data_IF_589803578746
#
_entry.id   IF_589803578746
#
_cell.length_a   1.000
_cell.length_b   1.000
_cell.length_c   1.000
_cell.angle_alpha   90.00
_cell.angle_beta   90.00
_cell.angle_gamma   90.00
#
_symmetry.space_group_name_H-M   'P 1'
#
loop_
_entity.id
_entity.type
_entity.pdbx_description
1 polymer ?
#
# COMPACT_ATOMS: atom_id res chain seq x y z
N UNK A 1 15.25 12.23 -3.15
CA UNK A 1 15.29 11.51 -4.24
C UNK A 1 13.98 10.87 -4.98
N UNK A 2 13.48 10.08 -4.50
CA UNK A 2 12.30 9.24 -4.87
C UNK A 2 11.31 10.20 -5.04
N UNK A 3 10.82 10.41 -3.54
CA UNK A 3 10.18 11.78 -3.19
C UNK A 3 9.72 13.05 -4.45
N UNK A 4 10.54 13.35 -5.57
CA UNK A 4 11.06 14.23 -5.97
C UNK A 4 10.93 13.37 -7.83
N UNK A 5 10.64 12.36 -7.47
CA UNK A 5 11.23 11.41 -9.04
C UNK A 5 12.34 11.50 -9.61
N UNK A 6 13.49 11.65 -8.95
CA UNK A 6 14.61 11.32 -9.18
C UNK A 6 15.46 10.64 -9.71
N UNK A 7 14.43 9.46 -9.26
CA UNK A 7 14.75 7.70 -9.68
C UNK A 7 14.66 6.96 -10.72
N UNK A 8 14.35 8.25 -11.73
CA UNK A 8 13.02 7.41 -12.70
C UNK A 8 14.42 6.49 -13.57
N UNK A 9 15.60 6.86 -13.78
CA UNK A 9 16.79 6.09 -14.13
C UNK A 9 16.78 4.42 -13.95
N UNK A 10 16.25 4.02 -12.40
CA UNK A 10 16.17 2.88 -11.92
C UNK A 10 15.00 2.12 -12.04
N UNK A 11 14.32 2.61 -13.21
CA UNK A 11 12.69 1.92 -13.79
C UNK A 11 12.99 1.38 -14.88
N UNK A 12 14.91 1.31 -15.73
CA UNK A 12 14.92 0.26 -16.82
C UNK A 12 14.90 -0.96 -16.16
N UNK A 13 14.68 -1.37 -14.99
CA UNK A 13 14.83 -3.19 -14.32
C UNK A 13 13.49 -3.39 -13.61
N UNK A 14 13.01 -4.13 -13.88
CA UNK A 14 12.35 -4.46 -12.79
C UNK A 14 12.29 -4.55 -11.49
N UNK A 15 13.72 -4.71 -10.43
CA UNK A 15 13.98 -4.81 -9.86
C UNK A 15 14.22 -3.10 -9.24
N UNK A 16 14.78 -1.69 -10.13
CA UNK A 16 14.97 -0.66 -9.89
C UNK A 16 13.89 -0.13 -9.79
N UNK A 17 12.56 -0.68 -10.49
CA UNK A 17 11.38 0.09 -10.58
C UNK A 17 10.66 -0.53 -8.59
N UNK A 18 11.14 -1.78 -8.43
CA UNK A 18 10.79 -2.29 -7.10
C UNK A 18 11.60 -1.56 -6.13
N UNK A 19 12.50 -1.28 -6.29
CA UNK A 19 13.54 -0.18 -5.29
C UNK A 19 12.68 1.10 -5.05
N UNK A 20 13.00 1.91 -6.30
CA UNK A 20 12.14 3.25 -6.17
C UNK A 20 10.65 2.54 -5.37
N UNK A 21 9.51 2.05 -5.76
CA UNK A 21 8.50 1.92 -4.93
C UNK A 21 8.88 0.99 -3.37
N UNK A 22 9.66 0.69 -3.06
CA UNK A 22 9.93 0.12 -1.59
C UNK A 22 10.53 1.34 -0.98
N UNK A 23 10.81 2.50 -1.59
CA UNK A 23 11.42 3.76 -1.02
C UNK A 23 10.37 4.83 -0.72
N UNK A 24 9.52 4.89 -1.93
CA UNK A 24 8.55 5.26 -1.36
C UNK A 24 7.23 4.84 -0.49
N UNK A 25 7.01 3.64 -0.57
CA UNK A 25 5.92 3.06 0.37
C UNK A 25 6.42 2.50 1.78
N UNK A 26 7.48 1.45 1.83
CA UNK A 26 7.96 0.91 2.96
C UNK A 26 9.18 2.16 3.80
N UNK A 27 9.84 3.17 3.07
CA UNK A 27 10.93 3.44 3.65
C UNK A 27 10.17 5.14 4.29
N UNK A 28 9.26 5.70 3.46
CA UNK A 28 8.84 6.77 3.99
C UNK A 28 7.85 5.55 5.80
N UNK A 29 7.24 5.03 5.93
CA UNK A 29 6.62 4.23 7.02
C UNK A 29 7.05 4.53 8.03
N UNK A 30 8.90 4.24 7.65
CA UNK A 30 9.50 3.54 8.98
C UNK A 30 10.23 5.20 9.29
N UNK A 31 11.19 6.29 8.69
CA UNK A 31 11.17 7.26 8.78
C UNK A 31 10.29 7.88 8.98
N UNK A 32 8.98 8.30 8.77
CA UNK A 32 8.01 9.67 9.23
C UNK A 32 7.00 8.84 9.96
N UNK A 33 7.53 7.65 10.80
CA UNK A 33 6.50 6.82 11.45
C UNK A 33 5.89 7.82 12.59
N UNK A 34 4.44 7.82 12.56
CA UNK A 34 3.39 8.36 13.47
C UNK A 34 3.24 10.15 12.67
N UNK A 35 4.27 10.58 11.71
CA UNK A 35 3.29 11.70 10.74
C UNK A 35 2.75 11.17 9.25
N UNK A 36 2.50 12.50 8.95
CA UNK A 36 1.17 12.50 7.87
C UNK A 36 2.39 12.14 6.49
N UNK A 37 3.80 12.44 6.58
CA UNK A 37 4.45 12.29 5.64
C UNK A 37 5.01 10.67 5.45
N UNK A 38 3.97 9.84 6.00
CA UNK A 38 4.67 8.61 5.97
C UNK A 38 3.20 8.11 5.12
N UNK A 39 2.20 8.42 4.81
CA UNK A 39 1.34 8.55 3.56
C UNK A 39 1.90 9.32 2.25
N UNK A 40 2.40 10.21 2.57
CA UNK A 40 2.53 11.39 1.56
C UNK A 40 2.67 10.74 0.16
N UNK A 41 3.32 9.59 0.27
CA UNK A 41 3.95 9.00 -1.09
C UNK A 41 3.25 7.93 -1.75
N UNK A 42 2.28 7.72 -1.02
CA UNK A 42 0.89 6.38 -1.44
C UNK A 42 0.64 6.37 -2.38
N UNK A 43 0.21 7.33 -3.20
CA UNK A 43 -0.57 7.28 -4.37
C UNK A 43 0.95 7.34 -5.77
N UNK A 44 1.93 8.47 -5.29
CA UNK A 44 3.20 7.38 -6.27
C UNK A 44 3.40 6.48 -6.63
N UNK A 45 3.64 5.53 -5.09
CA UNK A 45 4.39 4.17 -5.06
C UNK A 45 2.65 3.64 -5.67
N UNK A 46 1.54 3.50 -5.60
CA UNK A 46 0.39 3.00 -6.50
C UNK A 46 1.20 3.14 -7.70
N UNK A 47 0.69 4.17 -8.40
CA UNK A 47 1.06 4.46 -10.12
C UNK A 47 2.18 3.90 -10.52
N UNK A 48 3.36 4.08 -10.04
CA UNK A 48 4.42 2.83 -10.27
C UNK A 48 4.73 1.61 -10.59
N UNK A 49 3.54 1.09 -9.11
CA UNK A 49 3.05 -0.09 -9.05
C UNK A 49 1.97 -0.67 -10.29
N UNK A 50 1.53 0.25 -10.40
CA UNK A 50 0.12 -0.02 -11.45
C UNK A 50 0.81 -0.15 -12.73
N UNK A 51 1.94 1.16 -13.17
CA UNK A 51 2.63 0.52 -14.22
C UNK A 51 3.56 -0.19 -14.64
N UNK A 52 4.26 -0.66 -13.46
CA UNK A 52 5.24 -2.05 -13.32
C UNK A 52 4.39 -2.83 -13.47
N UNK A 53 3.17 -3.06 -13.27
CA UNK A 53 2.25 -4.25 -13.30
C UNK A 53 1.28 -4.18 -14.95
N UNK A 54 1.09 -3.34 -15.53
CA UNK A 54 0.44 -3.13 -16.99
C UNK A 54 1.70 -3.45 -17.98
N UNK A 55 2.49 -3.23 -17.68
CA UNK A 55 4.24 -3.73 -18.41
C UNK A 55 4.76 -4.96 -18.27
N UNK A 56 3.85 -6.43 -17.56
CA UNK A 56 3.73 -6.98 -17.22
C UNK A 56 5.42 -7.46 -16.24
N UNK A 57 6.16 -6.50 -15.78
CA UNK A 57 7.54 -6.56 -14.91
C UNK A 57 6.94 -7.17 -13.82
N UNK A 58 6.47 -7.34 -13.44
CA UNK A 58 6.10 -8.42 -11.76
C UNK A 58 5.84 -10.00 -12.63
N UNK A 59 6.25 -10.28 -13.24
CA UNK A 59 6.18 -11.50 -13.91
C UNK A 59 7.33 -12.03 -13.93
N UNK A 60 8.53 -11.29 -14.02
CA UNK A 60 10.31 -11.12 -13.73
C UNK A 60 10.56 -10.72 -12.45
N UNK A 61 9.74 -10.62 -11.49
CA UNK A 61 10.03 -10.59 -10.08
C UNK A 61 10.06 -12.07 -9.25
N UNK A 62 10.70 -12.74 -8.46
CA UNK A 62 10.21 -13.43 -7.43
C UNK A 62 9.10 -12.95 -6.51
N UNK A 63 8.64 -14.34 -5.99
CA UNK A 63 7.70 -14.11 -5.16
C UNK A 63 7.38 -13.43 -4.06
N UNK A 64 8.39 -12.98 -3.53
CA UNK A 64 8.60 -12.34 -2.26
C UNK A 64 8.74 -10.92 -2.67
N UNK A 65 9.55 -10.70 -3.98
CA UNK A 65 9.44 -9.27 -4.29
C UNK A 65 8.19 -8.44 -4.88
N UNK A 66 7.19 -9.53 -5.76
CA UNK A 66 6.45 -9.33 -6.32
C UNK A 66 4.79 -8.77 -5.10
N UNK A 67 5.29 -9.75 -4.01
CA UNK A 67 4.41 -8.97 -2.29
C UNK A 67 5.00 -7.59 -2.35
N UNK A 68 6.22 -6.92 -2.11
CA UNK A 68 6.24 -5.80 -2.15
C UNK A 68 5.85 -4.83 -3.57
N UNK A 69 6.10 -4.83 -4.74
CA UNK A 69 5.71 -4.65 -5.76
C UNK A 69 3.21 -4.60 -5.43
N UNK A 70 3.27 -5.72 -4.85
CA UNK A 70 1.81 -5.31 -4.52
C UNK A 70 1.42 -4.78 -3.11
N UNK A 71 2.38 -4.22 -2.24
CA UNK A 71 1.60 -3.40 -0.61
C UNK A 71 1.38 -2.06 -1.57
N UNK A 72 1.66 -1.24 -2.49
CA UNK A 72 0.95 -0.22 -2.75
C UNK A 72 -0.49 0.40 -2.74
N UNK A 73 -1.15 -1.10 -3.38
CA UNK A 73 -2.51 -1.60 -3.55
C UNK A 73 -3.21 -1.59 -2.03
N UNK A 74 -2.37 -2.62 -1.28
CA UNK A 74 -3.51 -2.57 0.08
C UNK A 74 -2.88 -1.61 1.10
N UNK A 75 -2.27 -0.73 0.92
CA UNK A 75 -2.51 0.59 1.12
C UNK A 75 -3.02 1.83 1.23
N UNK A 76 -3.77 1.19 0.09
CA UNK A 76 -4.69 2.49 -0.71
C UNK A 76 -5.93 2.68 -0.10
N UNK A 77 -6.19 3.64 0.46
CA UNK A 77 -7.72 4.22 0.73
C UNK A 77 -8.84 4.04 -0.40
N UNK A 78 -8.93 3.16 -1.40
CA UNK A 78 -9.80 3.07 -2.61
C UNK A 78 -10.67 1.53 -2.62
N UNK A 79 -11.71 1.59 -2.84
CA UNK A 79 -12.33 0.15 -2.42
C UNK A 79 -12.53 -0.50 -3.52
N UNK A 80 -12.54 0.63 -5.27
CA UNK A 80 -11.43 0.02 -6.43
C UNK A 80 -10.75 -0.51 -6.56
N UNK A 81 -9.21 -0.15 -5.60
CA UNK A 81 -8.09 -0.70 -5.83
C UNK A 81 -7.92 -2.14 -4.83
N UNK A 82 -8.19 -2.14 -4.06
CA UNK A 82 -8.77 -3.60 -2.85
C UNK A 82 -9.54 -4.58 -4.56
N UNK A 83 -10.41 -4.10 -4.97
CA UNK A 83 -10.81 -5.48 -5.70
C UNK A 83 -9.43 -6.29 -6.29
N UNK A 84 -8.78 -5.20 -7.06
CA UNK A 84 -7.35 -4.95 -7.88
C UNK A 84 -6.73 -6.41 -6.48
N UNK A 85 -6.05 -5.44 -5.86
CA UNK A 85 -5.30 -6.08 -4.66
C UNK A 85 -5.77 -7.33 -3.80
N UNK A 86 -7.01 -7.83 -4.04
CA UNK A 86 -7.07 -8.76 -3.91
C UNK A 86 -7.07 -10.10 -4.75
N UNK A 87 -7.10 -9.84 -5.91
CA UNK A 87 -6.93 -10.65 -7.13
C UNK A 87 -5.71 -10.65 -6.99
N UNK A 88 -4.75 -9.53 -7.01
CA UNK A 88 -3.31 -9.78 -7.18
C UNK A 88 -2.76 -11.12 -6.00
N UNK A 89 -2.91 -10.20 -4.61
CA UNK A 89 -2.56 -11.43 -3.53
C UNK A 89 -3.45 -12.94 -3.70
N UNK A 90 -4.25 -13.25 -4.24
CA UNK A 90 -4.84 -14.49 -5.09
C UNK A 90 -4.13 -15.35 -5.83
N UNK A 91 -3.47 -14.22 -6.51
CA UNK A 91 -2.80 -15.17 -7.53
C UNK A 91 -1.11 -15.63 -7.15
N UNK A 92 -0.55 -14.62 -6.57
CA UNK A 92 0.56 -14.38 -5.71
C UNK A 92 0.73 -15.75 -4.89
N UNK A 93 -0.30 -16.16 -4.63
CA UNK A 93 -0.28 -17.93 -3.49
C UNK A 93 0.14 -17.71 -2.12
N UNK A 94 0.52 -16.32 -1.43
CA UNK A 94 1.12 -16.07 0.10
C UNK A 94 -0.27 -16.01 0.47
N UNK A 95 -1.00 -16.97 1.33
CA UNK A 95 -1.57 -17.21 2.32
C UNK A 95 -1.67 -16.02 3.26
N UNK A 96 -0.24 -15.54 3.62
CA UNK A 96 -0.07 -14.75 4.85
C UNK A 96 -0.31 -13.05 4.16
N UNK A 97 -0.27 -12.87 3.01
CA UNK A 97 -0.16 -11.44 2.56
C UNK A 97 -1.65 -11.80 1.98
N UNK A 98 -2.33 -12.64 1.55
CA UNK A 98 -3.71 -12.73 1.08
C UNK A 98 -4.19 -12.26 2.54
N UNK A 99 -4.20 -13.01 3.46
CA UNK A 99 -4.97 -12.87 4.82
C UNK A 99 -5.09 -11.32 5.21
N UNK A 100 -3.77 -10.33 5.20
CA UNK A 100 -3.87 -9.11 5.64
C UNK A 100 -4.55 -8.30 5.08
N UNK A 101 -4.51 -8.45 3.27
CA UNK A 101 -5.12 -7.90 2.30
C UNK A 101 -6.59 -8.19 2.78
N UNK A 102 -7.34 -9.25 2.82
CA UNK A 102 -8.44 -9.69 3.10
C UNK A 102 -8.96 -8.34 4.29
N UNK A 103 -8.05 -7.85 5.42
CA UNK A 103 -8.41 -7.91 6.94
C UNK A 103 -8.23 -6.16 6.28
N UNK A 104 -7.29 -5.79 5.54
CA UNK A 104 -7.57 -4.05 4.82
C UNK A 104 -8.96 -3.68 4.52
N UNK A 105 -9.21 -4.87 3.30
CA UNK A 105 -10.22 -4.65 2.45
C UNK A 105 -11.22 -4.32 3.20
N UNK A 106 -11.54 -5.27 4.41
CA UNK A 106 -13.08 -5.19 5.04
C UNK A 106 -12.88 -4.06 6.24
N UNK A 107 -11.62 -3.04 6.19
CA UNK A 107 -11.75 -1.86 6.75
C UNK A 107 -12.43 -0.72 5.40
N UNK A 108 -11.70 -0.92 4.90
CA UNK A 108 -12.10 -0.24 3.59
C UNK A 108 -13.14 -0.14 2.88
N UNK A 109 -13.91 -1.61 2.81
CA UNK A 109 -15.46 -1.60 2.23
C UNK A 109 -16.31 -1.00 3.34
N UNK A 110 -16.00 -1.13 4.93
CA UNK A 110 -16.66 -0.39 5.63
C UNK A 110 -16.62 0.78 5.88
N UNK A 111 -15.50 1.54 6.04
CA UNK A 111 -15.01 3.33 6.39
C UNK A 111 -15.07 4.12 4.94
N UNK A 112 -14.40 3.63 3.72
CA UNK A 112 -13.53 3.91 2.80
C UNK A 112 -12.39 4.78 3.00
N UNK A 113 -11.86 4.61 4.43
CA UNK A 113 -10.43 4.95 5.00
C UNK A 113 -9.97 4.00 5.93
N UNK A 114 -8.61 4.44 6.10
CA UNK A 114 -7.93 3.35 7.39
C UNK A 114 -8.58 4.63 8.98
N UNK A 115 -9.16 4.14 9.56
CA UNK A 115 -9.69 5.16 10.66
C UNK A 115 -8.59 5.62 11.55
N UNK A 116 -7.35 4.21 11.76
CA UNK A 116 -6.08 4.71 12.46
C UNK A 116 -5.13 5.94 11.81
N UNK A 117 -5.81 6.06 10.42
CA UNK A 117 -4.85 7.39 9.92
C UNK A 117 -5.21 8.81 10.16
N UNK A 118 -6.35 8.53 10.77
CA UNK A 118 -6.97 9.74 11.24
C UNK A 118 -6.61 10.97 11.93
N UNK A 119 -6.09 10.65 13.37
CA UNK A 119 -5.49 11.03 14.10
C UNK A 119 -3.96 11.89 13.30
N UNK A 120 -3.51 11.33 12.80
CA UNK A 120 -1.87 11.15 12.01
C UNK A 120 -1.88 12.34 10.77
N UNK A 121 -3.16 11.93 10.10
CA UNK A 121 -3.72 12.99 8.94
C UNK A 121 -4.80 13.89 9.19
N UNK A 122 -5.24 14.37 10.91
CA UNK A 122 -6.03 15.63 11.16
C UNK A 122 -7.34 15.46 10.80
N UNK A 123 -7.50 14.16 10.15
CA UNK A 123 -8.97 14.00 10.39
C UNK A 123 -9.64 13.16 11.61
N UNK A 124 -11.11 14.10 11.60
CA UNK A 124 -11.89 13.72 12.33
C UNK A 124 -12.78 12.29 12.49
N UNK A 125 -12.41 11.71 13.42
CA UNK A 125 -13.34 10.33 13.49
C UNK A 125 -14.68 10.31 13.57
N UNK A 126 -15.29 9.07 12.86
CA UNK A 126 -16.74 9.10 13.31
C UNK A 126 -16.86 8.64 14.35
N UNK A 127 -18.13 8.64 15.38
CA UNK A 127 -18.58 8.00 16.65
C UNK A 127 -17.88 5.89 15.77
N UNK A 128 -18.55 5.82 15.20
CA UNK A 128 -18.33 4.20 14.35
C UNK A 128 -16.66 3.98 14.52
N UNK A 129 -16.08 4.54 13.70
CA UNK A 129 -14.47 5.02 13.84
C UNK A 129 -13.96 4.85 14.98
N UNK A 130 -14.84 5.49 16.08
CA UNK A 130 -13.85 5.58 17.34
C UNK A 130 -14.29 4.25 18.39
N UNK A 131 -15.41 3.64 17.93
CA UNK A 131 -15.46 2.54 18.09
C UNK A 131 -14.96 1.08 17.78
N UNK A 132 -14.31 0.96 16.59
CA UNK A 132 -13.91 0.32 15.54
C UNK A 132 -12.34 0.27 16.24
N UNK A 133 -11.84 1.64 16.38
CA UNK A 133 -10.38 2.25 17.33
C UNK A 133 -10.52 1.13 18.45
N UNK A 134 -10.82 1.11 18.75
CA UNK A 134 -10.81 -0.09 20.52
C UNK A 134 -10.94 -1.03 19.90
N UNK A 135 -11.59 -1.70 19.03
CA UNK A 135 -11.22 -3.43 18.54
C UNK A 135 -10.08 -3.62 17.96
N UNK A 136 -9.36 -5.14 18.45
CA UNK A 136 -7.99 -5.91 18.01
C UNK A 136 -8.25 -5.67 16.93
N UNK A 137 -6.77 -5.65 16.10
CA UNK A 137 -6.44 -5.36 14.60
C UNK A 137 -6.81 -4.55 13.74
N UNK A 138 -7.34 -3.17 14.31
CA UNK A 138 -7.95 -1.74 14.13
C UNK A 138 -6.60 -1.18 13.17
N UNK A 139 -5.70 -1.62 13.61
CA UNK A 139 -4.32 -0.36 13.01
C UNK A 139 -3.53 -1.50 12.12
N UNK A 140 -2.83 -1.28 11.62
CA UNK A 140 -1.30 -1.91 10.66
C UNK A 140 0.07 -1.02 11.07
#
# INVERSE_FOLDING_TARGET
QATRAELWSWRKTPEGRLAEIIVLDQFSRNIYRDQPESFAYDGLALALSQEAISLQLDAQLNPEQRSFLYMPFMHSESKLIHEFALKLFQRLGNEINLSFEKKHKVIIDRFGRYPHRNAILGRVSTPEETEFLLEPNSSF
#
